data_IF_940793361115
#
_entry.id   IF_940793361115
#
_cell.length_a   1.000
_cell.length_b   1.000
_cell.length_c   1.000
_cell.angle_alpha   90.00
_cell.angle_beta   90.00
_cell.angle_gamma   90.00
#
_symmetry.space_group_name_H-M   'P 1'
#
loop_
_entity.id
_entity.type
_entity.pdbx_description
1 polymer ?
#
# COMPACT_ATOMS: atom_id res chain seq x y z
N UNK A 1 26.12 -33.50 19.44
CA UNK A 1 27.10 -32.07 19.56
C UNK A 1 27.23 -31.97 17.94
N UNK A 2 26.92 -30.92 17.00
CA UNK A 2 26.54 -30.81 16.02
C UNK A 2 25.84 -29.59 15.47
N UNK A 3 26.25 -28.95 15.05
CA UNK A 3 25.69 -27.29 14.72
C UNK A 3 24.61 -27.23 14.26
N UNK A 4 23.00 -26.36 14.98
CA UNK A 4 22.60 -25.64 14.15
C UNK A 4 22.97 -24.15 13.51
N UNK A 5 23.22 -24.30 12.16
CA UNK A 5 23.02 -22.92 11.51
C UNK A 5 22.51 -23.21 10.15
N UNK A 6 21.40 -23.17 10.26
CA UNK A 6 20.63 -23.64 8.52
C UNK A 6 19.19 -22.90 8.50
N UNK A 7 18.83 -21.93 9.45
CA UNK A 7 17.40 -21.33 9.20
C UNK A 7 17.14 -20.14 9.05
N UNK A 8 17.94 -19.81 8.89
CA UNK A 8 18.10 -17.74 9.60
C UNK A 8 18.16 -17.17 7.84
N UNK A 9 18.28 -18.23 6.61
CA UNK A 9 18.47 -18.03 5.17
C UNK A 9 17.13 -17.79 4.45
N UNK A 10 16.35 -17.92 4.97
CA UNK A 10 14.76 -17.72 4.41
C UNK A 10 13.82 -16.77 4.58
N UNK A 11 14.58 -15.84 5.81
CA UNK A 11 13.79 -15.20 6.19
C UNK A 11 14.01 -13.34 5.54
N UNK A 12 15.00 -12.98 4.33
CA UNK A 12 15.69 -12.05 4.12
C UNK A 12 15.14 -11.87 2.46
N UNK A 13 14.58 -13.18 1.68
CA UNK A 13 14.29 -13.37 0.18
C UNK A 13 13.08 -12.53 0.10
N UNK A 14 12.69 -12.12 1.35
CA UNK A 14 10.71 -11.54 0.75
C UNK A 14 11.14 -10.21 0.68
N UNK A 15 12.06 -9.41 0.36
CA UNK A 15 12.19 -8.11 1.08
C UNK A 15 12.23 -7.11 -0.42
N UNK A 16 12.14 -7.57 -1.82
CA UNK A 16 12.12 -6.91 -2.78
C UNK A 16 11.22 -5.84 -3.49
N UNK A 17 9.61 -5.73 -2.63
CA UNK A 17 8.87 -5.09 -3.16
C UNK A 17 8.55 -3.67 -2.46
N UNK A 18 8.82 -3.58 -1.13
CA UNK A 18 8.41 -2.43 0.16
C UNK A 18 8.91 -1.98 0.93
N UNK A 19 10.32 -2.76 1.13
CA UNK A 19 11.39 -2.72 2.41
C UNK A 19 12.55 -2.30 1.73
N UNK A 20 12.93 -0.93 0.86
CA UNK A 20 14.53 -1.10 0.97
C UNK A 20 14.61 0.37 1.26
N UNK A 21 14.58 0.65 2.72
CA UNK A 21 15.06 1.79 2.99
C UNK A 21 15.06 1.84 4.72
N UNK A 22 15.66 0.96 5.20
CA UNK A 22 16.27 0.31 6.51
C UNK A 22 17.79 0.47 6.40
N UNK A 23 18.80 0.52 5.07
CA UNK A 23 20.27 0.63 5.84
C UNK A 23 20.64 1.96 4.79
N UNK A 24 19.91 3.27 4.84
CA UNK A 24 20.36 4.35 4.79
C UNK A 24 21.45 4.74 5.75
N UNK A 25 20.68 4.41 6.98
CA UNK A 25 21.28 5.53 8.47
C UNK A 25 22.45 4.31 9.04
N UNK A 26 23.05 3.61 8.48
CA UNK A 26 23.92 2.83 9.23
C UNK A 26 25.69 3.23 9.06
N UNK A 27 25.76 4.18 7.76
CA UNK A 27 26.92 4.92 7.68
C UNK A 27 26.91 6.11 7.17
N UNK A 28 27.46 6.59 8.69
CA UNK A 28 27.97 8.48 8.88
C UNK A 28 27.97 8.38 9.98
N UNK A 29 29.28 7.15 10.64
CA UNK A 29 29.14 7.26 12.20
C UNK A 29 30.63 5.88 12.14
N UNK A 30 31.57 6.17 11.31
CA UNK A 30 32.84 5.41 11.03
C UNK A 30 34.04 6.00 10.22
N UNK A 31 34.32 7.32 10.16
CA UNK A 31 35.50 7.72 9.80
C UNK A 31 36.28 8.87 10.19
N UNK A 32 36.92 7.70 11.42
CA UNK A 32 38.52 8.89 11.71
C UNK A 32 39.17 8.07 12.22
N UNK A 33 40.04 7.35 11.74
CA UNK A 33 41.47 6.50 12.43
C UNK A 33 42.13 7.62 13.11
N UNK A 34 42.59 7.58 14.13
CA UNK A 34 43.58 8.32 15.32
C UNK A 34 45.12 8.27 14.67
N UNK A 35 45.76 9.18 14.44
CA UNK A 35 47.16 9.12 14.51
C UNK A 35 47.79 10.60 14.89
N UNK A 36 48.23 10.58 15.92
CA UNK A 36 49.08 11.63 16.97
C UNK A 36 50.28 12.51 16.54
N UNK A 37 50.27 13.34 17.54
CA UNK A 37 51.61 14.35 18.19
C UNK A 37 51.97 15.56 17.16
N UNK A 38 52.29 16.52 17.80
CA UNK A 38 52.68 17.18 19.38
C UNK A 38 52.87 18.53 19.18
N UNK A 39 52.34 18.86 20.46
CA UNK A 39 53.34 20.20 21.15
C UNK A 39 53.21 21.62 20.58
N UNK A 40 52.76 22.41 21.11
CA UNK A 40 53.18 23.87 21.96
C UNK A 40 52.21 24.72 22.39
N UNK A 41 52.32 25.04 23.60
CA UNK A 41 52.21 26.30 24.50
C UNK A 41 50.94 27.92 23.63
N UNK A 42 50.14 28.15 24.62
CA UNK A 42 49.54 29.82 24.32
C UNK A 42 48.44 29.81 25.47
N UNK A 43 48.85 30.94 26.78
CA UNK A 43 47.68 30.94 27.73
C UNK A 43 46.63 32.28 26.94
N UNK A 44 45.79 32.40 27.94
CA UNK A 44 43.99 32.63 27.63
C UNK A 44 43.09 33.67 27.78
N UNK A 45 42.23 33.90 26.78
CA UNK A 45 41.01 34.65 27.86
C UNK A 45 39.92 34.30 27.39
N UNK A 46 38.54 34.69 27.92
CA UNK A 46 37.45 35.23 28.00
C UNK A 46 36.18 33.80 27.86
N UNK A 47 35.30 33.49 28.74
CA UNK A 47 34.36 32.86 29.15
C UNK A 47 32.84 33.65 28.65
N UNK A 48 32.02 32.83 27.40
CA UNK A 48 30.97 33.22 27.14
C UNK A 48 30.12 32.18 27.33
N UNK A 49 29.07 31.94 28.01
CA UNK A 49 28.12 31.07 28.18
C UNK A 49 26.87 30.72 27.56
N UNK A 50 26.81 29.55 26.22
CA UNK A 50 25.68 29.23 25.17
C UNK A 50 24.76 28.33 25.62
N UNK A 51 24.10 27.98 25.62
CA UNK A 51 23.11 26.96 25.96
C UNK A 51 23.22 25.91 25.75
N UNK A 52 23.38 24.75 26.73
CA UNK A 52 23.57 23.14 26.45
C UNK A 52 22.50 22.55 26.23
N UNK A 53 22.87 22.63 24.65
CA UNK A 53 22.06 21.54 24.04
C UNK A 53 21.64 19.76 24.61
N UNK A 54 21.11 19.44 25.33
CA UNK A 54 20.87 18.31 25.65
C UNK A 54 20.79 17.44 24.45
N UNK A 55 21.81 16.61 24.02
CA UNK A 55 21.99 15.37 23.34
C UNK A 55 20.93 14.31 23.31
N UNK A 56 19.67 14.32 22.70
CA UNK A 56 18.87 13.60 22.49
C UNK A 56 19.51 12.24 22.13
N UNK A 57 19.86 11.36 22.52
CA UNK A 57 19.69 10.12 22.17
C UNK A 57 18.52 9.68 21.61
N UNK A 58 18.18 9.55 19.76
CA UNK A 58 17.73 9.47 19.06
C UNK A 58 17.71 7.69 18.90
N UNK A 59 16.73 7.10 20.19
CA UNK A 59 16.61 5.53 19.92
C UNK A 59 16.18 5.42 18.74
N UNK A 60 16.52 4.69 17.85
CA UNK A 60 16.00 4.10 16.66
C UNK A 60 14.82 3.23 16.77
N UNK A 61 13.71 3.90 16.42
CA UNK A 61 11.94 3.49 16.68
C UNK A 61 12.43 2.02 15.57
N UNK A 62 12.53 1.02 15.96
CA UNK A 62 11.70 -0.72 15.50
C UNK A 62 10.61 0.37 14.67
N UNK A 63 10.68 -0.52 12.99
CA UNK A 63 9.38 -0.10 12.56
C UNK A 63 8.28 -0.90 12.91
N UNK A 64 7.35 -0.09 13.12
CA UNK A 64 5.71 -0.89 13.63
C UNK A 64 5.74 -1.62 12.80
N UNK A 65 4.83 -2.94 13.03
CA UNK A 65 4.27 -3.97 11.98
C UNK A 65 2.74 -3.57 12.56
N UNK A 66 2.45 -3.67 11.03
CA UNK A 66 0.78 -3.44 11.24
C UNK A 66 0.06 -5.06 10.73
N UNK A 67 -0.68 -5.69 11.35
CA UNK A 67 -1.50 -6.94 11.14
C UNK A 67 -2.86 -6.40 11.04
N UNK A 68 -3.64 -6.96 10.15
CA UNK A 68 -4.49 -7.49 9.83
C UNK A 68 -5.46 -8.63 10.72
N UNK A 69 -6.46 -8.21 11.24
CA UNK A 69 -7.51 -9.15 12.35
C UNK A 69 -8.84 -9.12 11.63
N UNK A 70 -8.91 -10.13 10.96
CA UNK A 70 -10.91 -10.38 10.31
C UNK A 70 -11.46 -11.46 10.91
N UNK A 71 -12.82 -11.56 10.57
CA UNK A 71 -13.73 -12.47 11.67
C UNK A 71 -14.08 -12.27 12.56
N UNK A 72 -13.78 -10.62 13.19
CA UNK A 72 -13.96 -10.02 14.89
C UNK A 72 -15.44 -10.15 14.76
N UNK A 73 -16.45 -11.23 15.91
CA UNK A 73 -17.66 -10.74 16.55
C UNK A 73 -17.78 -9.68 16.19
N UNK A 74 -19.09 -8.75 16.24
CA UNK A 74 -19.67 -7.83 16.07
C UNK A 74 -19.73 -7.23 17.39
N UNK A 75 -19.96 -8.03 18.25
CA UNK A 75 -20.26 -7.88 20.16
C UNK A 75 -18.71 -7.55 20.75
N UNK A 76 -17.67 -7.39 20.11
CA UNK A 76 -16.40 -7.19 20.33
C UNK A 76 -15.77 -6.35 20.45
N UNK A 77 -15.29 -4.91 21.14
CA UNK A 77 -14.62 -4.14 20.98
C UNK A 77 -13.04 -3.67 20.97
N UNK A 78 -12.55 -2.77 21.16
CA UNK A 78 -10.97 -2.60 21.32
C UNK A 78 -10.30 -3.87 22.62
N UNK A 79 -11.20 -3.78 23.65
CA UNK A 79 -10.61 -4.12 24.93
C UNK A 79 -10.59 -6.00 24.81
N UNK A 80 -11.95 -6.71 23.80
CA UNK A 80 -12.13 -7.89 24.00
C UNK A 80 -10.74 -8.35 23.48
N UNK A 81 -10.79 -7.77 21.86
CA UNK A 81 -9.38 -8.22 21.01
C UNK A 81 -7.81 -7.98 21.91
N UNK A 82 -7.98 -6.61 22.60
CA UNK A 82 -6.60 -6.88 23.49
C UNK A 82 -6.46 -7.73 24.17
N UNK A 83 -7.57 -8.40 24.99
CA UNK A 83 -7.43 -9.55 26.45
C UNK A 83 -6.79 -10.71 25.14
N UNK A 84 -7.45 -11.00 24.08
CA UNK A 84 -7.23 -12.49 23.35
C UNK A 84 -6.13 -11.89 22.85
N UNK A 85 -5.31 -11.13 21.86
CA UNK A 85 -4.12 -10.99 21.62
C UNK A 85 -2.97 -11.52 23.10
N UNK A 86 -3.31 -10.71 24.50
CA UNK A 86 -2.68 -11.33 25.53
C UNK A 86 -2.70 -12.87 25.82
N UNK A 87 -3.83 -13.54 25.79
CA UNK A 87 -3.90 -14.62 26.09
C UNK A 87 -3.36 -15.70 24.73
N UNK A 88 -2.86 -14.92 23.94
CA UNK A 88 -1.82 -15.75 23.01
C UNK A 88 -0.21 -15.80 23.50
N UNK A 89 0.05 -14.62 24.00
CA UNK A 89 1.53 -15.11 24.47
C UNK A 89 1.36 -13.72 25.77
N UNK A 90 0.84 -14.76 26.75
CA UNK A 90 1.62 -13.99 28.57
C UNK A 90 2.66 -13.18 28.54
N UNK A 91 3.42 -13.16 27.85
CA UNK A 91 4.54 -12.64 28.19
C UNK A 91 4.48 -11.43 26.98
N UNK A 92 3.53 -11.09 26.10
CA UNK A 92 3.75 -10.18 25.44
C UNK A 92 2.58 -8.96 26.22
N UNK A 93 3.50 -7.96 26.38
CA UNK A 93 3.00 -6.69 26.42
C UNK A 93 2.15 -5.68 25.96
N UNK A 94 1.08 -5.98 26.09
CA UNK A 94 0.39 -5.23 25.14
C UNK A 94 0.27 -3.47 25.25
N UNK A 95 0.59 -2.75 25.94
CA UNK A 95 1.02 -1.25 25.84
C UNK A 95 1.42 -0.34 24.78
N UNK A 96 1.91 -1.23 23.97
CA UNK A 96 2.57 -0.78 22.53
C UNK A 96 1.52 -0.69 21.47
N UNK A 97 0.69 -1.41 21.66
CA UNK A 97 -0.36 -1.90 20.56
C UNK A 97 -1.36 -0.98 20.65
N UNK A 98 -1.64 -0.31 19.12
CA UNK A 98 -2.68 0.19 18.83
C UNK A 98 -3.77 -0.22 17.80
N UNK A 99 -5.04 -0.44 18.70
CA UNK A 99 -5.63 -1.43 17.96
C UNK A 99 -7.19 0.05 17.10
N UNK A 100 -7.11 -0.16 16.31
CA UNK A 100 -8.41 0.36 15.12
C UNK A 100 -9.33 -1.07 14.72
N UNK A 101 -10.38 -0.82 15.09
CA UNK A 101 -11.82 -1.70 14.63
C UNK A 101 -12.96 -1.18 13.78
N UNK A 102 -13.17 -1.60 12.97
CA UNK A 102 -14.45 -1.37 11.86
C UNK A 102 -15.20 -2.45 11.26
N UNK A 103 -16.32 -1.76 11.27
CA UNK A 103 -17.02 -2.39 10.48
C UNK A 103 -16.41 -3.44 9.35
N UNK A 104 -16.87 -4.70 8.90
CA UNK A 104 -16.33 -5.74 7.24
C UNK A 104 -16.40 -4.94 6.36
N UNK A 105 -15.86 -4.84 5.57
CA UNK A 105 -16.43 -4.55 4.06
C UNK A 105 -17.79 -5.34 3.50
N UNK A 106 -17.81 -6.30 4.41
CA UNK A 106 -19.09 -7.20 3.62
C UNK A 106 -19.98 -7.74 4.41
N UNK A 107 -20.09 -7.40 5.70
CA UNK A 107 -20.95 -7.20 7.03
C UNK A 107 -20.48 -8.97 8.04
N UNK A 108 -21.14 -8.47 9.09
CA UNK A 108 -21.79 -9.30 10.09
C UNK A 108 -20.66 -9.37 10.92
N UNK A 109 -19.51 -9.49 10.40
CA UNK A 109 -18.18 -9.42 11.27
C UNK A 109 -17.28 -7.61 11.62
N UNK A 110 -16.52 -7.94 12.33
CA UNK A 110 -15.50 -6.18 12.38
C UNK A 110 -14.52 -7.15 11.82
N UNK A 111 -13.01 -5.84 11.33
CA UNK A 111 -12.17 -5.98 10.98
C UNK A 111 -11.17 -5.08 11.90
N UNK A 112 -9.70 -5.76 12.73
CA UNK A 112 -9.20 -4.88 13.16
C UNK A 112 -7.59 -4.45 12.54
N UNK A 113 -7.17 -3.32 12.31
CA UNK A 113 -5.91 -3.48 12.14
C UNK A 113 -4.82 -2.97 13.69
N UNK A 114 -4.00 -3.54 13.65
CA UNK A 114 -3.33 -3.63 14.63
C UNK A 114 -1.64 -3.22 14.73
N UNK A 115 -1.27 -1.81 15.18
CA UNK A 115 0.19 -1.54 15.11
C UNK A 115 0.95 -2.23 16.08
N UNK A 116 1.77 -2.57 15.95
CA UNK A 116 2.33 -3.07 16.81
C UNK A 116 3.62 -3.02 17.21
N UNK A 117 4.74 -2.32 17.56
CA UNK A 117 6.38 -2.09 18.39
C UNK A 117 6.87 -4.47 18.44
N UNK A 118 6.06 -4.83 19.18
CA UNK A 118 6.55 -6.41 19.00
C UNK A 118 4.76 -6.75 18.96
N UNK A 119 5.14 -8.17 18.83
CA UNK A 119 4.06 -9.17 18.59
C UNK A 119 4.05 -10.54 19.38
N UNK A 120 2.61 -11.16 19.20
CA UNK A 120 2.75 -12.55 19.95
C UNK A 120 3.75 -13.65 19.20
N UNK A 121 4.48 -14.75 19.84
CA UNK A 121 5.36 -15.23 19.01
C UNK A 121 4.65 -15.99 18.41
N UNK A 122 3.34 -16.60 18.18
CA UNK A 122 2.77 -16.80 17.04
C UNK A 122 2.22 -16.07 15.71
N UNK A 123 2.59 -14.77 15.60
CA UNK A 123 2.33 -13.88 14.62
C UNK A 123 3.64 -14.06 13.69
N UNK A 124 5.19 -14.31 14.24
CA UNK A 124 6.42 -13.68 13.78
C UNK A 124 5.99 -15.53 12.60
N UNK A 125 5.19 -16.88 12.84
CA UNK A 125 5.11 -17.27 12.06
C UNK A 125 4.37 -17.37 10.51
N UNK A 126 3.63 -16.39 10.73
CA UNK A 126 2.73 -16.09 9.73
C UNK A 126 3.94 -15.92 8.23
N UNK A 127 3.46 -16.58 7.57
CA UNK A 127 3.99 -16.42 6.06
C UNK A 127 3.53 -15.00 5.03
N UNK A 128 4.39 -14.38 4.36
CA UNK A 128 3.74 -13.59 3.79
C UNK A 128 2.41 -13.44 2.86
N UNK A 129 2.20 -14.79 1.92
CA UNK A 129 0.98 -14.66 1.73
C UNK A 129 -0.08 -15.97 2.46
N UNK A 130 0.39 -16.33 3.43
CA UNK A 130 -1.00 -16.83 4.45
C UNK A 130 -1.38 -16.22 5.60
N UNK A 131 -2.64 -16.48 5.52
CA UNK A 131 -3.60 -16.21 6.56
C UNK A 131 -3.56 -17.40 8.11
N UNK A 132 -3.01 -17.03 9.11
CA UNK A 132 -3.42 -17.60 10.23
C UNK A 132 -4.58 -17.60 11.27
N UNK A 133 -5.12 -18.42 10.68
CA UNK A 133 -6.50 -18.67 11.75
C UNK A 133 -6.30 -19.05 12.81
N UNK A 134 -6.95 -18.40 14.07
CA UNK A 134 -6.67 -18.37 15.99
C UNK A 134 -7.82 -18.86 16.09
N UNK A 135 -8.09 -19.63 16.89
CA UNK A 135 -9.24 -19.78 18.08
C UNK A 135 -9.51 -18.34 18.90
N UNK A 136 -10.35 -18.07 18.81
CA UNK A 136 -11.04 -17.22 20.29
C UNK A 136 -11.84 -17.65 20.70
N UNK A 137 -12.36 -17.11 21.95
CA UNK A 137 -13.32 -17.48 23.28
C UNK A 137 -14.57 -17.70 21.98
N UNK A 138 -15.37 -18.48 23.11
CA UNK A 138 -17.12 -18.88 22.33
C UNK A 138 -16.55 -19.45 21.27
N UNK A 139 -15.52 -19.78 20.52
CA UNK A 139 -15.30 -20.93 19.72
C UNK A 139 -15.06 -19.58 18.33
N UNK A 140 -14.62 -18.36 18.55
CA UNK A 140 -14.75 -17.62 17.34
C UNK A 140 -13.50 -18.14 16.39
N UNK A 141 -13.14 -17.82 14.71
CA UNK A 141 -12.26 -18.22 14.45
C UNK A 141 -11.42 -16.69 13.74
N UNK A 142 -10.80 -16.01 14.21
CA UNK A 142 -10.06 -14.89 13.98
C UNK A 142 -9.03 -15.33 12.61
N UNK A 143 -9.24 -14.76 11.55
CA UNK A 143 -7.44 -14.37 10.40
C UNK A 143 -6.88 -13.24 10.75
N UNK A 144 -5.54 -13.88 10.79
CA UNK A 144 -4.87 -13.10 10.92
C UNK A 144 -4.01 -12.96 9.89
N UNK A 145 -3.29 -11.56 9.09
CA UNK A 145 -2.35 -11.50 7.91
C UNK A 145 -1.74 -10.15 7.88
N UNK A 146 -1.09 -9.88 7.17
CA UNK A 146 0.12 -8.80 7.37
C UNK A 146 0.12 -8.34 5.67
N UNK A 147 -0.34 -9.19 4.57
CA UNK A 147 -0.01 -8.68 3.65
C UNK A 147 -1.26 -8.44 2.99
N UNK A 148 -2.46 -7.91 3.57
CA UNK A 148 -3.56 -7.13 3.43
C UNK A 148 -4.24 -7.35 1.85
N UNK A 149 -4.35 -8.70 1.15
CA UNK A 149 -5.34 -8.81 0.20
C UNK A 149 -6.44 -9.11 0.19
N UNK A 150 -7.23 -8.28 -0.40
CA UNK A 150 -8.81 -8.34 -0.56
C UNK A 150 -9.02 -6.70 0.12
N UNK A 151 -10.49 -6.69 0.04
CA UNK A 151 -10.25 -5.34 1.14
C UNK A 151 -10.58 -5.14 2.40
N UNK A 152 -9.88 -4.28 2.66
CA UNK A 152 -9.92 -3.38 4.22
C UNK A 152 -10.60 -2.58 4.72
N UNK A 153 -11.24 -2.29 5.68
CA UNK A 153 -12.24 -0.98 5.56
C UNK A 153 -10.94 -0.18 6.75
N UNK A 154 -11.35 1.06 6.59
CA UNK A 154 -10.14 1.64 6.75
C UNK A 154 -10.57 2.85 7.68
N UNK A 155 -11.63 2.78 8.42
CA UNK A 155 -12.94 3.68 9.28
C UNK A 155 -13.90 3.31 9.45
N UNK A 156 -14.39 3.90 10.39
CA UNK A 156 -16.31 4.14 10.74
C UNK A 156 -16.78 4.62 9.88
N UNK A 157 -17.41 4.96 9.15
CA UNK A 157 -18.37 5.49 8.24
C UNK A 157 -19.12 6.46 8.87
N UNK A 158 -19.88 7.21 8.26
CA UNK A 158 -21.02 8.30 9.06
C UNK A 158 -22.33 7.03 8.46
N UNK A 159 -23.42 7.46 8.95
CA UNK A 159 -24.53 6.28 9.11
C UNK A 159 -25.37 6.37 7.49
N UNK A 160 -24.87 7.89 7.15
CA UNK A 160 -25.39 8.49 5.95
C UNK A 160 -23.51 8.70 5.01
N UNK A 161 -23.57 7.88 4.44
CA UNK A 161 -22.32 7.35 3.12
C UNK A 161 -22.78 8.05 1.89
N UNK A 162 -21.97 8.79 1.60
CA UNK A 162 -22.03 9.89 0.38
C UNK A 162 -21.64 8.66 -0.79
N UNK A 163 -20.19 8.32 -0.20
CA UNK A 163 -19.25 7.59 -1.20
C UNK A 163 -18.70 6.39 -0.86
N UNK A 164 -18.42 5.29 -1.44
CA UNK A 164 -17.04 4.29 -1.12
C UNK A 164 -15.82 5.09 -1.63
N UNK A 165 -14.70 5.23 -1.41
CA UNK A 165 -13.59 5.83 -1.40
C UNK A 165 -12.53 4.13 -1.65
N UNK A 166 -12.33 3.99 -2.83
CA UNK A 166 -11.77 2.59 -2.72
C UNK A 166 -10.16 2.55 -3.39
N UNK A 167 -9.45 2.58 -2.39
CA UNK A 167 -7.71 2.78 -2.88
C UNK A 167 -7.17 1.61 -2.85
N UNK A 168 -6.09 0.94 -4.77
CA UNK A 168 -6.02 -0.36 -4.67
C UNK A 168 -5.02 -0.27 -5.23
N UNK A 169 -3.48 -0.86 -4.83
CA UNK A 169 -2.11 -1.17 -4.88
C UNK A 169 -1.56 -2.51 -4.38
N UNK A 170 -0.31 -3.02 -4.97
CA UNK A 170 0.06 -3.75 -4.78
C UNK A 170 -0.03 -4.91 -3.55
N UNK A 171 0.49 -3.37 -2.12
CA UNK A 171 0.12 -3.73 -0.84
C UNK A 171 -0.44 -3.03 -0.33
N UNK A 172 -1.76 -3.28 0.53
CA UNK A 172 -3.07 -2.36 0.59
C UNK A 172 -2.78 -1.68 1.97
N UNK A 173 -1.97 -1.63 2.86
CA UNK A 173 -1.17 -0.85 4.07
C UNK A 173 0.15 -0.24 3.54
N UNK A 174 0.79 -0.77 2.98
CA UNK A 174 2.27 -0.59 3.01
C UNK A 174 2.23 0.55 1.81
N UNK A 175 1.69 0.14 0.44
CA UNK A 175 1.64 1.81 -0.22
C UNK A 175 1.57 2.53 0.27
N UNK A 176 0.59 2.75 1.07
CA UNK A 176 -0.01 4.19 1.24
C UNK A 176 0.64 4.71 2.58
N UNK A 177 1.28 4.03 3.42
CA UNK A 177 2.03 4.03 4.51
C UNK A 177 3.41 4.93 4.28
N UNK A 178 3.33 6.10 4.61
CA UNK A 178 4.82 6.90 5.02
C UNK A 178 5.97 6.20 6.24
N UNK A 179 7.03 5.44 5.06
CA UNK A 179 7.75 5.13 6.41
C UNK A 179 8.60 5.91 7.43
N UNK A 180 9.22 6.95 7.16
CA UNK A 180 9.33 8.03 8.03
C UNK A 180 8.23 8.01 9.18
N UNK A 181 7.17 8.97 9.13
CA UNK A 181 6.25 9.04 9.97
C UNK A 181 5.27 7.77 10.76
N UNK A 182 5.45 7.12 9.51
CA UNK A 182 4.56 5.78 9.85
C UNK A 182 2.91 5.72 9.66
N UNK A 183 2.46 6.95 9.55
CA UNK A 183 1.59 7.65 8.97
C UNK A 183 0.68 6.51 7.48
N UNK A 184 -0.43 6.33 7.77
CA UNK A 184 -1.17 5.30 6.43
C UNK A 184 -2.33 6.85 6.38
N UNK A 185 -2.11 7.35 5.45
CA UNK A 185 -3.27 8.35 5.44
C UNK A 185 -4.79 8.32 5.15
N UNK A 186 -4.34 6.90 4.02
CA UNK A 186 -6.00 6.59 3.81
C UNK A 186 -6.84 6.30 5.20
N UNK A 187 -5.96 6.11 5.92
CA UNK A 187 -6.89 5.94 7.69
C UNK A 187 -6.56 6.91 8.24
N UNK A 188 -5.57 7.39 8.89
CA UNK A 188 -5.28 8.37 9.83
C UNK A 188 -5.56 10.21 9.29
N UNK A 189 -5.83 9.80 8.26
CA UNK A 189 -5.99 11.65 7.24
C UNK A 189 -7.41 11.70 6.76
N UNK A 190 -7.32 10.73 6.17
CA UNK A 190 -8.57 11.29 5.34
C UNK A 190 -10.14 10.82 5.87
N UNK A 191 -10.32 9.83 6.85
CA UNK A 191 -11.36 10.35 7.23
C UNK A 191 -11.78 10.87 7.91
N UNK A 192 -11.11 12.37 8.49
CA UNK A 192 -10.97 13.03 9.56
C UNK A 192 -11.76 14.24 8.31
N UNK A 193 -10.89 14.18 7.35
CA UNK A 193 -10.74 15.65 6.72
C UNK A 193 -11.71 15.19 5.70
N UNK A 194 -12.37 14.34 5.38
CA UNK A 194 -13.76 14.31 4.59
C UNK A 194 -14.33 12.71 5.19
N UNK A 195 -15.76 13.56 5.71
CA UNK A 195 -16.63 13.00 6.22
C UNK A 195 -17.85 12.45 5.07
N UNK A 196 -18.66 11.31 5.72
CA UNK A 196 -19.86 10.79 4.55
C UNK A 196 -18.68 10.17 3.77
N UNK A 197 -18.03 9.49 3.82
CA UNK A 197 -17.08 8.53 3.26
C UNK A 197 -16.83 6.94 3.55
N UNK A 198 -17.07 5.82 3.16
CA UNK A 198 -16.29 4.77 3.25
C UNK A 198 -15.40 4.61 2.81
N UNK A 199 -14.14 4.50 3.43
CA UNK A 199 -12.35 4.31 2.98
C UNK A 199 -12.53 2.80 3.28
N UNK A 200 -11.97 2.12 1.74
CA UNK A 200 -11.66 0.61 1.67
C UNK A 200 -10.45 0.90 1.32
N UNK A 201 -9.57 -0.20 1.58
CA UNK A 201 -8.76 -0.36 0.26
C UNK A 201 -7.82 -2.06 -0.08
N UNK A 202 -7.77 -1.85 -1.29
CA UNK A 202 -7.95 -3.18 -1.73
C UNK A 202 -5.81 -3.52 -1.82
N UNK A 203 -6.10 -4.76 -1.44
CA UNK A 203 -4.61 -5.43 -1.70
C UNK A 203 -4.65 -6.48 -2.40
N UNK A 204 -3.61 -7.07 -3.28
CA UNK A 204 -3.58 -8.18 -3.78
C UNK A 204 -2.04 -8.96 -4.24
N UNK A 205 -1.84 -9.96 -4.55
CA UNK A 205 -0.20 -10.88 -4.60
C UNK A 205 0.51 -9.96 -5.48
N UNK A 206 1.44 -9.07 -5.30
CA UNK A 206 2.74 -8.04 -6.25
C UNK A 206 3.73 -9.04 -5.84
N UNK A 207 3.93 -10.31 -4.89
CA UNK A 207 5.33 -11.17 -4.77
C UNK A 207 5.84 -11.24 -5.97
N UNK A 208 6.27 -10.67 -6.56
CA UNK A 208 7.30 -11.01 -8.09
C UNK A 208 8.72 -12.13 -7.50
N UNK A 209 9.20 -12.42 -6.65
CA UNK A 209 9.49 -13.24 -6.20
C UNK A 209 9.13 -14.67 -5.52
N UNK A 210 7.48 -14.42 -5.43
CA UNK A 210 6.95 -15.91 -5.02
C UNK A 210 7.02 -16.76 -6.50
N UNK A 211 7.34 -17.93 -6.11
CA UNK A 211 7.53 -18.93 -7.35
C UNK A 211 5.99 -19.89 -7.26
N UNK A 212 5.62 -19.85 -6.07
CA UNK A 212 4.66 -20.65 -6.05
C UNK A 212 3.20 -20.19 -6.50
N UNK A 213 2.66 -18.87 -6.58
CA UNK A 213 1.80 -18.24 -6.86
C UNK A 213 1.50 -17.51 -8.13
N UNK A 214 0.53 -18.38 -9.20
CA UNK A 214 0.44 -17.58 -10.58
C UNK A 214 -0.51 -16.96 -10.71
N UNK A 215 -1.10 -16.30 -10.44
CA UNK A 215 -2.25 -15.04 -10.48
C UNK A 215 -1.90 -14.45 -11.35
N UNK A 216 -2.43 -14.76 -12.80
CA UNK A 216 -2.46 -13.92 -13.61
C UNK A 216 -3.07 -12.71 -13.65
N UNK A 217 -3.19 -11.79 -14.33
CA UNK A 217 -3.40 -10.29 -14.59
C UNK A 217 -5.05 -10.69 -14.29
N UNK A 218 -6.11 -11.82 -15.17
CA UNK A 218 -7.65 -11.74 -15.15
C UNK A 218 -7.65 -12.96 -14.38
N UNK A 219 -7.10 -13.14 -13.33
CA UNK A 219 -7.61 -14.08 -12.01
C UNK A 219 -7.68 -12.84 -10.98
N UNK A 220 -6.60 -11.99 -10.96
CA UNK A 220 -6.67 -10.68 -10.21
C UNK A 220 -7.52 -9.56 -10.38
N UNK A 221 -7.91 -9.40 -11.79
CA UNK A 221 -9.68 -8.60 -12.45
C UNK A 221 -10.39 -9.60 -11.41
N UNK A 222 -10.84 -11.04 -11.49
CA UNK A 222 -11.80 -11.35 -11.18
C UNK A 222 -12.21 -11.42 -9.89
N UNK A 223 -10.86 -11.52 -9.08
CA UNK A 223 -11.12 -11.52 -7.70
C UNK A 223 -11.32 -10.12 -7.22
N UNK A 224 -10.90 -9.54 -7.91
CA UNK A 224 -11.21 -7.65 -7.16
C UNK A 224 -12.54 -7.67 -7.86
N UNK A 225 -13.01 -8.14 -8.54
CA UNK A 225 -15.10 -7.25 -9.40
C UNK A 225 -15.27 -8.18 -8.38
N UNK A 226 -15.01 -9.48 -7.98
CA UNK A 226 -15.86 -10.27 -6.89
C UNK A 226 -15.64 -9.58 -5.57
N UNK A 227 -14.39 -9.25 -5.37
CA UNK A 227 -14.72 -8.39 -3.87
C UNK A 227 -15.48 -6.87 -3.90
N UNK A 228 -15.81 -6.31 -5.05
CA UNK A 228 -16.47 -5.58 -5.35
C UNK A 228 -18.03 -5.86 -4.88
N UNK A 229 -18.14 -6.68 -5.68
CA UNK A 229 -19.73 -7.50 -5.32
C UNK A 229 -19.92 -7.82 -3.90
N UNK A 230 -19.00 -8.68 -3.31
CA UNK A 230 -19.59 -8.60 -2.43
C UNK A 230 -19.25 -7.47 -1.16
N UNK A 231 -18.57 -6.71 -1.34
CA UNK A 231 -19.23 -5.26 -0.88
C UNK A 231 -20.11 -4.41 -0.99
N UNK A 232 -20.89 -4.93 -1.72
CA UNK A 232 -21.92 -4.12 -2.10
C UNK A 232 -22.96 -5.12 -2.37
N UNK A 233 -23.57 -5.83 -1.98
CA UNK A 233 -24.02 -7.41 -1.91
C UNK A 233 -25.52 -6.75 -1.25
N UNK A 234 -25.14 -5.91 -0.56
CA UNK A 234 -26.95 -4.69 0.42
C UNK A 234 -27.13 -3.44 -0.46
N UNK A 235 -28.91 -3.74 -0.96
CA UNK A 235 -28.99 -2.81 -1.38
C UNK A 235 -28.55 -1.10 -1.21
N UNK A 236 -28.30 -0.82 0.13
CA UNK A 236 -27.29 0.15 0.07
C UNK A 236 -26.27 0.18 -0.23
N UNK A 237 -25.47 -0.31 -0.45
CA UNK A 237 -24.28 -0.25 -0.73
C UNK A 237 -24.32 -0.36 -2.52
N UNK A 238 -25.21 -1.09 -3.11
CA UNK A 238 -25.53 -1.57 -4.36
C UNK A 238 -24.84 -0.24 -5.49
N UNK A 239 -25.36 0.68 -5.21
CA UNK A 239 -25.55 2.38 -6.04
C UNK A 239 -25.02 2.74 -5.26
N UNK A 240 -24.28 2.89 -4.38
CA UNK A 240 -23.76 3.80 -3.88
C UNK A 240 -22.46 4.26 -4.61
N UNK A 241 -22.57 6.20 -5.06
CA UNK A 241 -20.86 6.23 -5.72
C UNK A 241 -19.69 5.74 -5.74
N UNK A 242 -18.82 5.28 -6.13
CA UNK A 242 -17.72 4.84 -6.30
C UNK A 242 -16.67 5.90 -6.65
N UNK A 243 -15.53 6.50 -5.89
CA UNK A 243 -14.20 6.81 -6.42
C UNK A 243 -13.08 6.19 -5.81
N UNK A 244 -12.22 5.96 -7.04
CA UNK A 244 -11.37 5.04 -7.11
C UNK A 244 -9.67 5.35 -6.94
N UNK A 245 -9.04 5.14 -6.27
CA UNK A 245 -7.66 6.01 -6.25
C UNK A 245 -6.36 4.55 -6.61
N UNK A 246 -6.14 4.84 -7.55
CA UNK A 246 -5.42 3.32 -7.87
C UNK A 246 -3.78 3.90 -8.04
N UNK A 247 -2.80 3.20 -7.65
CA UNK A 247 -1.24 3.17 -7.52
C UNK A 247 -0.57 2.03 -8.67
N UNK A 248 0.23 2.22 -9.61
CA UNK A 248 0.53 1.43 -10.59
C UNK A 248 0.16 0.45 -10.87
N UNK A 249 0.18 -0.67 -10.78
CA UNK A 249 -0.98 -1.95 -11.44
C UNK A 249 -2.16 -1.84 -10.68
N UNK A 250 -2.19 -1.20 -9.71
CA UNK A 250 -3.54 -0.54 -8.61
C UNK A 250 -4.69 0.03 -9.84
N UNK A 251 -4.51 0.66 -10.73
CA UNK A 251 -5.10 1.65 -11.62
C UNK A 251 -4.53 0.89 -12.89
N UNK A 252 -4.28 0.21 -13.36
CA UNK A 252 -4.87 -1.31 -14.54
C UNK A 252 -6.04 -1.84 -13.86
N UNK A 253 -5.60 -2.76 -12.77
CA UNK A 253 -6.76 -3.69 -12.33
C UNK A 253 -8.62 -2.77 -12.30
N UNK A 254 -8.11 -1.30 -12.05
CA UNK A 254 -9.57 -1.19 -11.76
C UNK A 254 -9.90 -0.53 -12.78
N UNK A 255 -9.42 -0.63 -14.07
CA UNK A 255 -9.50 -0.11 -15.14
C UNK A 255 -10.23 -0.72 -16.31
N UNK A 256 -9.34 -2.51 -15.54
CA UNK A 256 -10.00 -3.94 -16.43
C UNK A 256 -10.97 -4.31 -15.43
N UNK A 257 -11.30 -3.93 -14.54
CA UNK A 257 -12.55 -4.52 -13.90
C UNK A 257 -14.01 -3.42 -14.22
N UNK A 258 -13.59 -2.15 -14.94
CA UNK A 258 -14.87 -1.52 -15.32
C UNK A 258 -15.24 -1.98 -16.58
N UNK A 259 -13.71 -2.40 -17.51
CA UNK A 259 -14.17 -2.87 -18.63
C UNK A 259 -14.69 -4.26 -18.98
N UNK A 260 -14.82 -5.18 -18.00
CA UNK A 260 -15.14 -6.22 -17.40
C UNK A 260 -16.80 -6.41 -17.22
N UNK A 261 -17.04 -4.81 -16.23
CA UNK A 261 -18.24 -4.34 -15.67
C UNK A 261 -19.29 -3.81 -17.09
N UNK A 262 -18.28 -2.72 -17.85
CA UNK A 262 -19.40 -2.75 -19.36
C UNK A 262 -19.69 -3.85 -20.18
N UNK A 263 -19.07 -4.71 -19.97
CA UNK A 263 -19.61 -5.98 -20.72
C UNK A 263 -20.15 -6.96 -20.23
N UNK A 264 -20.36 -7.12 -19.00
CA UNK A 264 -21.20 -7.98 -18.32
C UNK A 264 -22.71 -6.71 -17.74
N UNK A 265 -23.79 -7.39 -18.26
CA UNK A 265 -25.01 -6.76 -17.68
C UNK A 265 -25.11 -6.95 -15.87
N UNK A 266 -24.57 -7.95 -15.26
CA UNK A 266 -24.52 -8.52 -14.03
C UNK A 266 -23.41 -7.39 -12.89
N UNK A 267 -22.20 -6.70 -13.61
CA UNK A 267 -21.31 -5.98 -12.90
C UNK A 267 -21.50 -4.84 -13.42
N UNK A 268 -22.69 -4.09 -14.07
CA UNK A 268 -23.00 -2.80 -14.99
C UNK A 268 -22.74 -1.92 -13.68
N UNK A 269 -23.62 -2.35 -12.41
CA UNK A 269 -23.79 -1.57 -11.66
C UNK A 269 -22.50 -1.36 -11.13
N UNK A 270 -21.33 -1.37 -11.09
CA UNK A 270 -20.10 -1.28 -10.99
C UNK A 270 -19.54 0.45 -11.24
N UNK A 271 -19.73 0.40 -12.93
CA UNK A 271 -19.69 1.10 -13.36
C UNK A 271 -20.20 2.28 -13.90
N UNK A 272 -21.69 2.27 -13.43
CA UNK A 272 -22.78 3.34 -13.44
C UNK A 272 -22.49 3.87 -11.77
N UNK A 273 -21.77 3.29 -10.83
CA UNK A 273 -22.02 3.61 -9.67
C UNK A 273 -20.35 4.49 -9.36
N UNK A 274 -19.84 4.44 -10.59
CA UNK A 274 -18.50 5.11 -10.69
C UNK A 274 -18.13 6.50 -10.79
N UNK A 275 -17.80 7.04 -10.11
CA UNK A 275 -17.67 8.72 -10.22
C UNK A 275 -16.94 9.18 -10.82
N UNK A 276 -15.52 8.56 -9.91
CA UNK A 276 -13.81 9.05 -10.29
C UNK A 276 -13.17 8.81 -10.02
N UNK A 277 -11.84 9.09 -10.81
CA UNK A 277 -10.55 8.33 -10.73
C UNK A 277 -9.15 9.11 -10.10
N UNK A 278 -8.61 8.79 -9.06
CA UNK A 278 -7.15 9.27 -8.83
C UNK A 278 -6.21 8.28 -9.11
N UNK A 279 -5.35 8.72 -10.10
CA UNK A 279 -4.51 7.20 -10.61
C UNK A 279 -3.47 7.82 -10.74
N UNK A 280 -2.06 6.68 -9.60
CA UNK A 280 -0.73 7.43 -9.26
C UNK A 280 0.07 6.62 -9.95
N UNK A 281 0.85 7.62 -10.48
CA UNK A 281 1.65 6.68 -11.56
C UNK A 281 1.29 5.02 -12.40
N UNK A 282 -0.01 5.41 -12.83
CA UNK A 282 -0.74 4.11 -13.76
C UNK A 282 -0.14 3.83 -14.88
N UNK A 283 0.73 2.80 -15.04
CA UNK A 283 1.49 2.74 -16.58
C UNK A 283 0.35 2.45 -17.90
N UNK A 284 -0.12 3.75 -18.03
CA UNK A 284 -1.40 3.08 -19.17
C UNK A 284 -0.45 2.74 -20.85
N UNK A 285 0.62 3.24 -20.93
CA UNK A 285 1.54 2.92 -21.84
C UNK A 285 2.69 2.29 -21.62
N UNK A 286 2.66 1.71 -20.28
CA UNK A 286 3.34 0.52 -20.35
C UNK A 286 4.86 1.13 -18.60
N UNK A 287 5.34 0.21 -18.36
CA UNK A 287 6.20 -0.19 -16.97
C UNK A 287 7.63 -0.23 -17.67
N UNK A 288 8.31 0.33 -17.07
CA UNK A 288 9.71 -0.16 -17.46
C UNK A 288 10.09 -1.81 -17.13
N UNK A 289 9.78 -2.68 -17.43
CA UNK A 289 10.42 -4.08 -16.97
C UNK A 289 11.65 -4.55 -17.20
N UNK A 290 12.66 -4.26 -17.47
CA UNK A 290 13.94 -5.10 -17.85
C UNK A 290 14.56 -5.71 -16.63
N UNK A 291 14.51 -4.84 -15.88
CA UNK A 291 15.28 -5.08 -14.59
C UNK A 291 14.55 -6.08 -13.51
N UNK A 292 13.17 -5.82 -13.41
CA UNK A 292 12.21 -6.88 -12.88
C UNK A 292 12.13 -8.28 -13.33
N UNK A 293 12.32 -8.33 -15.08
CA UNK A 293 12.45 -9.15 -16.14
C UNK A 293 13.11 -9.97 -15.12
N UNK A 294 14.85 -9.37 -15.11
CA UNK A 294 16.05 -9.95 -14.68
C UNK A 294 16.03 -10.25 -13.46
N UNK A 295 15.35 -10.10 -12.61
CA UNK A 295 15.00 -10.70 -11.33
C UNK A 295 14.46 -11.62 -11.22
N UNK A 296 13.28 -11.87 -11.70
CA UNK A 296 11.93 -12.95 -11.69
C UNK A 296 12.60 -14.06 -12.52
N UNK A 297 13.48 -14.05 -13.51
CA UNK A 297 13.97 -14.27 -13.94
C UNK A 297 15.05 -15.87 -13.55
N UNK A 298 16.07 -14.80 -12.75
CA UNK A 298 17.15 -15.33 -12.19
C UNK A 298 16.38 -15.73 -10.76
N UNK A 299 15.71 -15.78 -10.16
CA UNK A 299 14.58 -16.54 -8.67
C UNK A 299 13.89 -17.31 -9.48
N UNK A 300 13.41 -17.41 -10.75
CA UNK A 300 12.50 -18.83 -11.31
C UNK A 300 13.94 -19.45 -11.73
N UNK A 301 14.81 -19.24 -11.62
CA UNK A 301 15.72 -20.39 -12.31
C UNK A 301 15.73 -20.37 -14.13
N UNK A 302 15.36 -18.97 -14.65
CA UNK A 302 15.11 -19.01 -16.08
C UNK A 302 13.66 -20.08 -16.36
N UNK A 303 13.13 -20.36 -15.48
CA UNK A 303 11.16 -20.68 -15.85
C UNK A 303 10.08 -19.95 -15.92
N UNK A 304 10.02 -19.59 -16.89
CA UNK A 304 8.06 -19.00 -17.47
C UNK A 304 7.49 -19.31 -16.45
N UNK A 305 6.86 -17.91 -15.69
CA UNK A 305 5.87 -17.74 -14.27
C UNK A 305 5.24 -16.63 -15.13
N UNK A 306 4.15 -17.20 -14.43
CA UNK A 306 2.74 -15.81 -14.31
C UNK A 306 3.27 -14.51 -13.90
N UNK A 307 4.62 -14.39 -13.69
CA UNK A 307 5.16 -13.07 -12.87
C UNK A 307 5.40 -12.08 -14.37
N UNK A 308 6.53 -12.75 -14.95
CA UNK A 308 7.00 -12.80 -16.26
C UNK A 308 6.02 -12.34 -17.19
N UNK A 309 5.21 -13.39 -17.20
CA UNK A 309 3.65 -12.83 -18.21
C UNK A 309 3.39 -11.70 -17.69
N UNK A 310 2.82 -11.99 -16.25
CA UNK A 310 2.66 -10.35 -16.01
C UNK A 310 3.24 -9.07 -16.67
N UNK A 311 4.53 -8.85 -16.33
CA UNK A 311 5.30 -8.28 -16.44
C UNK A 311 5.55 -7.97 -18.45
N UNK A 312 5.35 -8.71 -18.66
CA UNK A 312 5.32 -9.08 -20.50
C UNK A 312 3.88 -7.91 -20.98
N UNK A 313 2.83 -8.58 -19.90
CA UNK A 313 1.50 -7.21 -20.09
C UNK A 313 1.95 -5.90 -20.04
N UNK A 314 2.87 -5.70 -18.98
CA UNK A 314 3.09 -4.84 -18.36
C UNK A 314 3.74 -3.68 -19.21
N UNK A 315 4.39 -4.13 -19.91
CA UNK A 315 5.72 -3.24 -20.59
C UNK A 315 5.33 -2.80 -21.63
N UNK A 316 5.78 -1.28 -21.75
CA UNK A 316 5.93 -0.21 -22.91
C UNK A 316 6.07 -1.06 -24.04
N UNK A 317 4.82 -0.57 -24.82
CA UNK A 317 4.15 -1.26 -26.37
C UNK A 317 3.63 -2.56 -26.47
N UNK A 318 3.19 -3.13 -24.72
CA UNK A 318 2.44 -4.61 -24.83
C UNK A 318 0.87 -4.14 -25.72
N UNK A 319 0.53 -5.33 -26.46
CA UNK A 319 -0.80 -5.34 -26.87
C UNK A 319 -1.96 -5.45 -25.82
N UNK A 320 -1.79 -5.58 -25.05
CA UNK A 320 -2.78 -6.05 -23.22
C UNK A 320 -3.19 -4.26 -23.27
N UNK A 321 -1.70 -3.44 -23.27
CA UNK A 321 -2.52 -2.14 -22.95
C UNK A 321 -3.12 -1.65 -23.75
N UNK A 322 -2.37 -2.08 -24.93
CA UNK A 322 -3.34 -1.33 -26.53
C UNK A 322 -4.65 -1.44 -26.26
N UNK A 323 -4.95 -2.76 -26.28
CA UNK A 323 -6.03 -3.22 -26.11
C UNK A 323 -6.88 -2.47 -24.89
N UNK A 324 -6.75 -2.74 -23.86
CA UNK A 324 -7.18 -1.97 -23.37
C UNK A 324 -7.37 -0.58 -23.20
N UNK A 325 -6.45 0.62 -23.65
CA UNK A 325 -6.39 1.47 -23.77
C UNK A 325 -8.27 1.79 -25.07
N UNK A 326 -8.55 0.98 -26.05
CA UNK A 326 -9.53 0.69 -26.74
C UNK A 326 -10.38 0.76 -26.28
N UNK A 327 -11.20 -0.08 -25.24
CA UNK A 327 -11.81 -0.71 -24.32
C UNK A 327 -12.65 0.07 -23.96
N UNK A 328 -11.42 0.89 -23.04
CA UNK A 328 -11.87 2.25 -21.93
C UNK A 328 -12.88 3.52 -22.65
N UNK A 329 -12.43 3.90 -24.09
CA UNK A 329 -13.21 4.89 -25.05
C UNK A 329 -14.65 5.36 -23.99
N UNK A 330 -15.31 4.13 -23.65
CA UNK A 330 -16.63 4.61 -23.03
C UNK A 330 -16.65 5.23 -21.63
N UNK A 331 -15.96 4.35 -20.99
CA UNK A 331 -15.45 4.85 -19.30
C UNK A 331 -15.21 5.76 -19.31
N UNK A 332 -14.56 6.76 -19.69
CA UNK A 332 -14.23 8.05 -19.34
C UNK A 332 -15.50 9.46 -19.16
N UNK A 333 -16.42 8.54 -19.72
CA UNK A 333 -17.56 9.49 -20.18
C UNK A 333 -18.70 9.88 -18.81
N UNK A 334 -18.42 11.22 -18.73
CA UNK A 334 -19.31 11.07 -16.90
C UNK A 334 -18.19 11.43 -16.08
N UNK A 335 -16.86 10.40 -15.86
CA UNK A 335 -16.68 10.92 -14.74
C UNK A 335 -15.27 11.64 -15.15
N UNK A 336 -14.84 12.07 -13.60
CA UNK A 336 -13.68 13.04 -13.51
C UNK A 336 -12.19 12.13 -13.30
N UNK A 337 -11.48 12.51 -14.33
CA UNK A 337 -10.11 11.76 -14.60
C UNK A 337 -8.90 12.65 -13.55
N UNK A 338 -8.32 12.16 -12.45
CA UNK A 338 -7.28 12.73 -12.25
C UNK A 338 -6.24 12.08 -12.11
N UNK A 339 -4.54 12.30 -13.23
CA UNK A 339 -3.66 11.28 -13.54
C UNK A 339 -2.69 12.05 -12.82
N UNK A 340 -2.12 11.23 -11.79
CA UNK A 340 -0.93 11.94 -10.74
C UNK A 340 0.39 11.24 -11.64
N UNK A 341 1.21 12.06 -11.52
CA UNK A 341 2.94 11.85 -12.57
C UNK A 341 4.14 11.87 -11.35
N UNK A 342 4.85 10.94 -11.47
CA UNK A 342 6.31 10.96 -11.21
C UNK A 342 7.11 12.15 -11.82
N UNK A 343 8.09 12.77 -11.39
CA UNK A 343 8.75 13.63 -11.65
C UNK A 343 10.24 13.64 -11.42
N UNK A 344 10.46 12.33 -10.42
CA UNK A 344 11.82 12.31 -10.32
C UNK A 344 12.14 10.87 -10.48
N UNK A 345 13.43 10.47 -10.95
CA UNK A 345 13.99 8.95 -11.01
C UNK A 345 13.40 8.07 -10.36
N UNK A 346 13.39 6.77 -10.22
CA UNK A 346 13.59 5.69 -9.18
C UNK A 346 15.00 4.88 -9.05
N UNK A 347 15.40 4.68 -8.11
CA UNK A 347 16.76 3.24 -8.57
C UNK A 347 15.55 1.77 -8.55
N UNK A 348 16.58 1.76 -9.61
CA UNK A 348 16.39 0.02 -10.50
C UNK A 348 16.72 -0.88 -9.41
N UNK A 349 15.80 -2.33 -9.41
CA UNK A 349 16.06 -3.81 -8.72
C UNK A 349 17.58 -3.89 -9.46
N UNK A 350 18.80 -4.31 -8.06
CA UNK A 350 20.03 -5.41 -8.82
C UNK A 350 20.18 -5.88 -7.37
N UNK A 351 20.59 -6.73 -8.19
CA UNK A 351 21.23 -8.04 -6.86
C UNK A 351 22.45 -7.43 -6.10
N UNK A 352 22.07 -7.58 -4.47
CA UNK A 352 23.66 -7.25 -4.06
C UNK A 352 24.34 -8.10 -3.89
N UNK A 353 25.18 -7.97 -2.98
CA UNK A 353 26.55 -8.78 -3.04
C UNK A 353 26.16 -9.96 -1.87
N UNK A 354 25.39 -10.16 -1.62
CA UNK A 354 24.85 -10.94 -0.47
C UNK A 354 23.64 -11.64 -1.06
N UNK A 355 23.47 -11.38 -2.21
CA UNK A 355 22.70 -12.37 -3.53
C UNK A 355 21.03 -11.90 -3.08
N UNK A 356 20.72 -10.87 -2.20
CA UNK A 356 19.37 -10.19 -2.34
C UNK A 356 18.86 -9.29 -2.98
N UNK A 357 18.30 -9.08 -3.67
CA UNK A 357 17.69 -7.64 -4.41
C UNK A 357 17.47 -6.81 -3.75
N UNK A 358 17.72 -5.35 -4.32
CA UNK A 358 17.27 -3.75 -3.61
C UNK A 358 16.84 -3.26 -4.35
N UNK A 359 16.79 -2.16 -4.50
CA UNK A 359 17.00 -0.72 -5.54
C UNK A 359 17.60 0.27 -5.30
N UNK A 360 18.62 -0.40 -5.42
CA UNK A 360 20.05 0.24 -5.23
C UNK A 360 20.59 0.05 -7.08
N UNK A 361 20.18 0.27 -7.98
CA UNK A 361 20.71 0.03 -9.15
C UNK A 361 20.77 1.81 -9.63
N UNK A 362 20.61 1.92 -11.03
CA UNK A 362 20.83 2.99 -11.66
C UNK A 362 19.48 3.97 -11.57
N UNK A 363 19.41 5.05 -11.84
CA UNK A 363 18.01 5.87 -11.27
C UNK A 363 17.73 5.71 -12.85
N UNK A 364 15.92 5.49 -13.09
CA UNK A 364 15.26 5.45 -13.72
C UNK A 364 13.57 5.70 -13.68
N UNK A 365 13.32 6.40 -14.72
CA UNK A 365 11.67 6.76 -14.57
C UNK A 365 11.47 5.21 -14.50
N UNK A 366 10.15 4.50 -13.76
CA UNK A 366 9.57 3.38 -13.89
C UNK A 366 8.28 3.31 -14.67
N UNK A 367 7.82 4.67 -14.18
CA UNK A 367 6.61 4.89 -15.24
C UNK A 367 7.05 6.35 -15.86
N UNK A 368 6.95 6.50 -17.20
CA UNK A 368 7.46 7.44 -18.52
C UNK A 368 6.07 8.17 -18.37
N UNK A 369 6.42 9.95 -18.07
CA UNK A 369 5.44 10.49 -18.06
C UNK A 369 4.47 10.71 -18.84
N UNK A 370 4.22 9.98 -20.22
CA UNK A 370 3.48 10.04 -21.43
C UNK A 370 2.58 8.69 -20.84
N UNK A 371 2.94 7.72 -20.08
CA UNK A 371 2.53 6.53 -19.71
C UNK A 371 1.33 6.62 -18.69
N UNK A 372 1.85 7.79 -17.63
CA UNK A 372 1.10 8.29 -16.49
C UNK A 372 -0.09 9.20 -16.85
N UNK A 373 -0.58 9.06 -18.16
CA UNK A 373 -1.36 9.99 -18.53
C UNK A 373 -2.17 9.56 -19.88
N UNK A 374 -3.41 9.68 -19.64
CA UNK A 374 -4.27 9.23 -20.64
C UNK A 374 -4.84 10.27 -21.63
N UNK A 375 -4.46 11.43 -21.78
CA UNK A 375 -4.72 12.56 -22.83
C UNK A 375 -6.12 12.91 -22.94
N UNK A 376 -6.96 12.36 -22.50
CA UNK A 376 -8.54 13.06 -22.20
C UNK A 376 -8.48 14.91 -22.12
N UNK A 377 -9.74 14.66 -22.50
CA UNK A 377 -9.88 16.23 -22.56
C UNK A 377 -10.50 16.79 -21.04
N UNK A 378 -11.20 16.01 -20.24
CA UNK A 378 -11.93 15.89 -19.04
C UNK A 378 -10.78 15.33 -17.89
N UNK A 379 -8.97 15.09 -18.44
CA UNK A 379 -8.48 14.54 -17.32
C UNK A 379 -7.72 15.70 -17.04
N UNK A 380 -7.33 15.86 -15.83
CA UNK A 380 -6.00 16.81 -14.90
C UNK A 380 -5.27 15.56 -14.70
N UNK A 381 -3.71 16.58 -15.11
CA UNK A 381 -3.10 15.85 -15.41
C UNK A 381 -1.72 16.69 -13.81
N UNK A 382 -1.45 16.05 -13.39
CA UNK A 382 -0.85 16.37 -11.76
C UNK A 382 0.67 16.12 -11.26
N UNK A 383 1.57 17.12 -11.69
CA UNK A 383 3.03 16.44 -11.72
C UNK A 383 3.29 16.34 -9.93
N UNK A 384 3.95 15.06 -9.26
CA UNK A 384 4.07 15.31 -8.26
C UNK A 384 5.79 15.16 -7.88
N UNK A 385 6.59 16.00 -7.48
CA UNK A 385 8.20 15.95 -7.33
C UNK A 385 8.53 14.68 -5.67
N UNK A 386 8.02 13.61 -6.80
CA UNK A 386 8.78 12.46 -5.92
C UNK A 386 8.86 11.22 -7.19
N UNK A 387 9.35 10.44 -6.48
CA UNK A 387 9.84 8.92 -7.59
C UNK A 387 8.52 8.19 -7.33
N UNK A 388 8.61 6.93 -8.27
CA UNK A 388 7.30 5.99 -8.23
C UNK A 388 7.07 5.04 -6.90
N UNK A 389 8.05 5.27 -5.91
CA UNK A 389 7.59 4.65 -4.92
C UNK A 389 7.05 5.30 -3.73
N UNK A 390 7.67 6.48 -3.71
CA UNK A 390 6.97 7.60 -3.02
C UNK A 390 6.04 8.41 -3.41
N UNK A 391 5.20 8.44 -4.45
CA UNK A 391 4.33 9.40 -4.79
C UNK A 391 3.31 9.37 -3.99
N UNK A 392 2.77 8.47 -3.22
CA UNK A 392 1.21 7.95 -2.45
C UNK A 392 1.59 7.89 -1.44
N UNK A 393 2.83 8.17 -0.31
CA UNK A 393 3.63 8.33 0.50
C UNK A 393 3.58 9.71 1.87
N UNK A 394 2.28 9.97 2.04
CA UNK A 394 2.18 10.99 2.89
C UNK A 394 2.46 11.38 3.77
N UNK A 395 3.09 11.83 4.29
CA UNK A 395 3.98 11.99 5.46
C UNK A 395 2.82 12.81 6.58
N UNK A 396 2.17 13.72 6.50
CA UNK A 396 1.28 14.84 7.01
C UNK A 396 0.22 15.12 6.63
N UNK A 397 -1.20 15.67 7.08
CA UNK A 397 -1.80 16.44 6.40
C UNK A 397 -1.86 17.98 5.52
N UNK A 398 -0.32 18.29 5.50
CA UNK A 398 0.10 19.57 5.01
C UNK A 398 0.54 19.08 3.85
N UNK A 399 1.00 18.25 3.46
CA UNK A 399 1.60 17.40 2.04
C UNK A 399 0.76 18.23 1.20
N UNK A 400 1.36 18.55 -0.14
CA UNK A 400 1.05 19.67 -1.17
C UNK A 400 -0.11 18.68 -1.90
N UNK A 401 0.97 17.39 -2.39
CA UNK A 401 -0.06 16.16 -3.32
C UNK A 401 -1.48 15.76 -2.78
N UNK A 402 -1.50 15.45 -1.12
CA UNK A 402 -2.57 15.45 0.12
C UNK A 402 -3.36 16.42 -0.26
N UNK A 403 -3.02 17.67 -0.31
CA UNK A 403 -4.14 18.83 -0.55
C UNK A 403 -5.02 18.74 -1.85
N UNK A 404 -3.52 18.57 -2.98
CA UNK A 404 -4.30 18.71 -4.33
C UNK A 404 -5.48 17.56 -3.95
N UNK A 405 -5.14 16.12 -3.76
CA UNK A 405 -6.55 15.02 -4.15
C UNK A 405 -7.40 15.41 -3.11
N UNK A 406 -7.20 16.40 -2.03
CA UNK A 406 -8.56 16.41 -1.31
C UNK A 406 -8.99 17.80 -1.28
N UNK A 407 -8.93 18.65 -2.61
CA UNK A 407 -9.35 19.54 -3.01
C UNK A 407 -10.05 18.78 -3.93
N UNK A 408 -9.81 18.03 -4.87
CA UNK A 408 -10.43 17.24 -5.89
C UNK A 408 -11.51 16.26 -5.20
N UNK A 409 -11.13 15.75 -4.55
CA UNK A 409 -11.66 14.51 -3.78
C UNK A 409 -13.36 15.49 -3.08
N UNK A 410 -13.11 16.66 -2.29
CA UNK A 410 -14.11 16.93 -2.16
C UNK A 410 -15.64 17.75 -3.13
N UNK A 411 -14.47 18.26 -4.15
CA UNK A 411 -14.89 18.64 -5.41
C UNK A 411 -15.93 17.50 -6.04
N UNK A 412 -15.83 16.01 -5.85
CA UNK A 412 -16.22 14.91 -6.38
C UNK A 412 -17.82 14.84 -5.40
N UNK A 413 -17.10 14.72 -4.38
CA UNK A 413 -18.66 14.56 -3.21
C UNK A 413 -19.63 15.43 -3.67
N UNK A 414 -19.36 17.04 -3.67
CA UNK A 414 -20.39 17.77 -3.41
C UNK A 414 -20.72 17.96 -5.01
N UNK A 415 -20.70 17.27 -6.25
CA UNK A 415 -21.11 17.11 -6.97
C UNK A 415 -22.21 15.39 -7.14
N UNK A 416 -21.50 14.63 -6.35
CA UNK A 416 -22.66 13.62 -6.22
C UNK A 416 -23.62 13.59 -5.33
N UNK A 417 -23.29 14.80 -4.49
CA UNK A 417 -24.37 14.97 -3.26
C UNK A 417 -25.53 16.41 -3.82
N UNK A 418 -25.16 17.12 -5.25
CA UNK A 418 -25.81 17.70 -5.41
C UNK A 418 -27.15 16.95 -6.56
N UNK A 419 -26.43 15.88 -7.13
CA UNK A 419 -27.19 14.70 -8.42
C UNK A 419 -28.20 13.75 -7.29
N UNK A 420 -27.77 13.89 -6.12
CA UNK A 420 -28.43 12.78 -4.90
C UNK A 420 -30.00 13.50 -4.90
N UNK A 421 -29.81 14.27 -4.58
CA UNK A 421 -31.00 15.07 -3.81
C UNK A 421 -32.11 15.76 -4.84
N UNK A 422 -31.87 15.18 -5.97
CA UNK A 422 -32.96 15.63 -6.90
C UNK A 422 -33.35 14.32 -7.53
#
# INVERSE_FOLDING_TARGET
MTSSTSMDYVLFVLFCVIIVFQLSQRRTSATSHDSGSTNLAGNPQSAATGPRSASLHSSASKSKKCFRVSNIPASWDASHLRTWLQQLDERWEPSTCIISLYPSCYNTHQTALVNMDNYPQCFKDIKPDEDKVLEAPEGAMLSVDYHFHDLTPLNIPDPDITADVIAVAGHAFGSWRNHNSQQMWLQDFLPFDVRGVRVMTYGYDTNLASTIDNSSILDLRRAFVQQLENARCFPAAKHRPIIFIGHSLGGILILQALIQASNTPQHKHLLDATRAFFLFGTPHQGLRTKELEAMVDDLSGGVETARLKLLAQLKEGSEYLETQQESLATIWNERKVFSFYETRSTPTVQKSSQGHYERTGDMAEMVKKVSAQLFLSNEQRIPIHQNHTELVKFAHKGDTTYLTLLKHLRSCLDEINIHGGM
#
